data_IF_395779763988
#
_entry.id   IF_395779763988
#
_cell.length_a   1.000
_cell.length_b   1.000
_cell.length_c   1.000
_cell.angle_alpha   90.00
_cell.angle_beta   90.00
_cell.angle_gamma   90.00
#
_symmetry.space_group_name_H-M   'P 1'
#
loop_
_entity.id
_entity.type
_entity.pdbx_description
1 polymer ?
2 water ?
#
# COMPACT_ATOMS: atom_id res chain seq x y z
N UNK A 5 6.57 -1.67 -27.33
CA UNK A 5 5.34 -2.36 -26.93
C UNK A 5 5.30 -2.38 -25.40
N UNK A 6 6.08 -1.48 -24.77
CA UNK A 6 6.02 -1.29 -23.33
C UNK A 6 4.74 -0.54 -22.97
N UNK A 7 4.25 -0.78 -21.74
CA UNK A 7 3.08 -0.06 -21.30
C UNK A 7 3.51 1.24 -20.63
N UNK A 8 4.80 1.40 -20.35
CA UNK A 8 5.22 2.61 -19.67
C UNK A 8 4.96 3.84 -20.52
N UNK A 9 4.56 4.91 -19.83
CA UNK A 9 4.31 6.20 -20.46
C UNK A 9 5.52 7.07 -20.17
N UNK A 10 6.25 7.51 -21.23
CA UNK A 10 7.46 8.31 -21.04
C UNK A 10 7.24 9.58 -20.22
N UNK A 11 6.08 10.24 -20.40
CA UNK A 11 5.83 11.48 -19.67
C UNK A 11 5.67 11.15 -18.18
N UNK A 12 5.03 10.02 -17.85
CA UNK A 12 4.85 9.69 -16.42
C UNK A 12 6.19 9.20 -15.84
N UNK A 13 6.93 8.44 -16.67
CA UNK A 13 8.25 7.95 -16.25
C UNK A 13 9.13 9.13 -15.89
N UNK A 14 9.09 10.16 -16.75
CA UNK A 14 9.97 11.30 -16.53
C UNK A 14 9.54 12.05 -15.27
N UNK A 15 8.24 12.24 -15.11
CA UNK A 15 7.71 12.86 -13.91
C UNK A 15 8.16 12.13 -12.64
N UNK A 16 7.98 10.79 -12.61
CA UNK A 16 8.34 9.97 -11.45
C UNK A 16 9.82 10.12 -11.09
N UNK A 17 10.65 10.10 -12.12
CA UNK A 17 12.09 10.13 -12.00
C UNK A 17 12.52 11.45 -11.36
N UNK A 18 12.00 12.56 -11.88
CA UNK A 18 12.37 13.87 -11.34
C UNK A 18 11.87 14.07 -9.93
N UNK A 19 10.62 13.64 -9.66
CA UNK A 19 10.10 13.78 -8.30
C UNK A 19 10.86 12.91 -7.30
N UNK A 20 11.17 11.66 -7.68
CA UNK A 20 11.94 10.81 -6.78
C UNK A 20 13.31 11.42 -6.48
N UNK A 21 13.98 11.90 -7.53
CA UNK A 21 15.36 12.36 -7.35
C UNK A 21 15.36 13.58 -6.44
N UNK A 22 14.35 14.44 -6.60
CA UNK A 22 14.25 15.63 -5.77
C UNK A 22 14.07 15.26 -4.29
N UNK A 23 13.22 14.26 -4.03
CA UNK A 23 12.93 13.84 -2.65
C UNK A 23 14.15 13.16 -2.02
N UNK A 24 14.83 12.28 -2.80
CA UNK A 24 15.99 11.56 -2.28
C UNK A 24 17.10 12.57 -1.93
N UNK A 25 17.27 13.57 -2.79
CA UNK A 25 18.31 14.57 -2.54
C UNK A 25 17.91 15.40 -1.33
N UNK A 26 16.68 15.90 -1.30
CA UNK A 26 16.22 16.75 -0.21
C UNK A 26 16.33 16.07 1.15
N UNK A 27 15.89 14.80 1.26
CA UNK A 27 15.90 14.14 2.56
C UNK A 27 17.21 13.40 2.83
N UNK A 28 18.16 13.51 1.90
CA UNK A 28 19.46 12.85 2.03
C UNK A 28 19.25 11.35 2.27
N UNK A 29 18.45 10.70 1.41
CA UNK A 29 18.07 9.34 1.64
C UNK A 29 19.06 8.41 0.94
N UNK A 30 18.98 7.12 1.26
CA UNK A 30 19.89 6.14 0.67
C UNK A 30 19.39 5.66 -0.69
N UNK A 31 18.08 5.50 -0.86
CA UNK A 31 17.57 5.02 -2.14
C UNK A 31 16.10 5.38 -2.23
N UNK A 32 15.50 5.06 -3.38
CA UNK A 32 14.06 5.27 -3.53
C UNK A 32 13.51 4.57 -4.76
N UNK A 33 12.18 4.45 -4.79
CA UNK A 33 11.48 3.79 -5.86
C UNK A 33 10.12 4.49 -6.02
N UNK A 34 9.64 4.63 -7.26
CA UNK A 34 8.26 5.00 -7.55
C UNK A 34 7.68 3.97 -8.51
N UNK A 35 6.46 3.46 -8.21
CA UNK A 35 5.73 2.63 -9.17
C UNK A 35 4.41 3.33 -9.47
N UNK A 36 4.04 3.41 -10.75
CA UNK A 36 2.70 3.81 -11.18
C UNK A 36 2.06 2.68 -11.98
N UNK A 37 0.89 2.18 -11.54
CA UNK A 37 0.17 1.14 -12.26
C UNK A 37 -1.11 1.72 -12.82
N UNK A 38 -1.52 1.23 -13.99
CA UNK A 38 -2.91 1.36 -14.38
C UNK A 38 -3.80 0.60 -13.38
N UNK A 39 -4.77 1.28 -12.77
CA UNK A 39 -5.56 0.76 -11.66
C UNK A 39 -6.57 -0.27 -12.14
N UNK A 40 -6.83 -0.34 -13.46
CA UNK A 40 -7.83 -1.28 -13.95
C UNK A 40 -7.22 -2.31 -14.89
N UNK A 41 -5.92 -2.21 -15.17
CA UNK A 41 -5.32 -3.20 -16.05
C UNK A 41 -4.11 -3.91 -15.42
N UNK A 42 -3.45 -3.27 -14.44
CA UNK A 42 -2.22 -3.83 -13.89
C UNK A 42 -0.99 -3.51 -14.73
N UNK A 43 -1.15 -2.78 -15.85
CA UNK A 43 0.01 -2.43 -16.65
C UNK A 43 0.83 -1.42 -15.86
N UNK A 44 2.15 -1.50 -16.01
CA UNK A 44 3.06 -0.55 -15.38
C UNK A 44 3.16 0.68 -16.28
N UNK A 45 2.75 1.84 -15.76
CA UNK A 45 2.81 3.13 -16.45
C UNK A 45 4.14 3.80 -16.11
N UNK A 46 4.67 3.52 -14.93
CA UNK A 46 6.01 4.01 -14.65
C UNK A 46 6.64 3.14 -13.58
N UNK A 47 7.97 3.03 -13.65
CA UNK A 47 8.73 2.32 -12.62
C UNK A 47 10.14 2.89 -12.60
N UNK A 48 10.51 3.52 -11.50
CA UNK A 48 11.81 4.18 -11.44
C UNK A 48 12.45 3.85 -10.09
N UNK A 49 13.78 3.73 -10.11
CA UNK A 49 14.51 3.50 -8.88
C UNK A 49 15.70 4.44 -8.90
N UNK A 50 16.26 4.72 -7.73
CA UNK A 50 17.57 5.36 -7.76
C UNK A 50 18.58 4.38 -8.39
N UNK A 51 19.81 4.81 -8.77
CA UNK A 51 20.73 3.93 -9.51
C UNK A 51 21.12 2.61 -8.81
N UNK A 52 21.25 1.46 -9.58
CA UNK A 52 21.53 0.09 -9.12
C UNK A 52 20.41 -0.81 -9.62
N UNK A 53 20.06 -1.82 -8.82
CA UNK A 53 19.11 -2.80 -9.30
C UNK A 53 17.69 -2.24 -9.24
N UNK A 54 16.78 -3.03 -9.82
CA UNK A 54 15.37 -2.71 -9.89
C UNK A 54 14.72 -3.07 -8.54
N UNK A 55 14.93 -2.20 -7.55
CA UNK A 55 14.53 -2.42 -6.17
C UNK A 55 13.01 -2.61 -6.07
N UNK A 56 12.24 -1.89 -6.91
CA UNK A 56 10.79 -2.07 -6.96
C UNK A 56 10.41 -3.55 -7.00
N UNK A 57 11.19 -4.35 -7.76
CA UNK A 57 10.81 -5.74 -7.95
C UNK A 57 11.70 -6.69 -7.15
N UNK A 58 12.97 -6.29 -6.92
CA UNK A 58 13.95 -7.20 -6.34
C UNK A 58 13.94 -7.14 -4.81
N UNK A 59 13.47 -6.05 -4.21
CA UNK A 59 13.69 -5.88 -2.77
C UNK A 59 12.35 -5.98 -2.06
N UNK A 60 12.31 -6.63 -0.91
CA UNK A 60 11.04 -6.76 -0.21
C UNK A 60 11.14 -5.98 1.09
N UNK A 61 9.99 -5.53 1.64
CA UNK A 61 9.99 -4.80 2.90
C UNK A 61 8.86 -5.35 3.75
N UNK A 62 8.99 -5.18 5.05
CA UNK A 62 7.83 -5.25 5.92
C UNK A 62 7.09 -3.94 5.69
N UNK A 63 5.87 -3.98 5.13
CA UNK A 63 5.30 -2.75 4.58
C UNK A 63 4.78 -1.74 5.60
N UNK A 64 4.56 -2.18 6.84
CA UNK A 64 3.93 -1.32 7.84
C UNK A 64 2.50 -0.94 7.46
N UNK A 65 2.13 0.29 7.84
CA UNK A 65 0.75 0.78 7.83
C UNK A 65 0.07 0.70 6.45
N UNK A 66 0.83 0.65 5.36
CA UNK A 66 0.19 0.57 4.05
C UNK A 66 -0.52 -0.76 3.86
N UNK A 67 -0.28 -1.73 4.75
CA UNK A 67 -0.95 -3.03 4.69
C UNK A 67 -2.32 -2.98 5.35
N UNK A 68 -2.60 -1.95 6.17
CA UNK A 68 -3.80 -1.95 7.03
C UNK A 68 -5.11 -2.02 6.25
N UNK A 69 -5.26 -1.44 5.03
CA UNK A 69 -6.54 -1.58 4.33
C UNK A 69 -6.98 -3.03 4.16
N UNK A 70 -6.04 -3.98 4.10
CA UNK A 70 -6.36 -5.35 3.70
C UNK A 70 -7.12 -6.11 4.81
N UNK A 71 -6.64 -6.18 6.07
CA UNK A 71 -7.43 -6.82 7.14
C UNK A 71 -8.76 -6.09 7.33
N UNK A 72 -8.75 -4.77 7.08
CA UNK A 72 -10.01 -4.03 7.17
C UNK A 72 -10.99 -4.53 6.10
N UNK A 73 -10.50 -4.63 4.86
CA UNK A 73 -11.35 -5.13 3.78
C UNK A 73 -11.86 -6.53 4.09
N UNK A 74 -10.97 -7.36 4.64
CA UNK A 74 -11.39 -8.73 4.93
C UNK A 74 -12.52 -8.73 5.97
N UNK A 75 -12.38 -7.92 7.02
CA UNK A 75 -13.41 -7.90 8.05
C UNK A 75 -14.75 -7.44 7.45
N UNK A 76 -14.75 -6.37 6.62
CA UNK A 76 -15.99 -5.92 6.03
C UNK A 76 -16.56 -6.97 5.08
N UNK A 77 -15.66 -7.58 4.30
CA UNK A 77 -16.14 -8.50 3.26
C UNK A 77 -16.81 -9.73 3.88
N UNK A 78 -16.34 -10.12 5.07
CA UNK A 78 -16.89 -11.28 5.78
C UNK A 78 -18.32 -11.07 6.27
N UNK A 79 -18.79 -9.82 6.38
CA UNK A 79 -20.09 -9.58 7.01
C UNK A 79 -20.04 -9.48 8.53
N UNK A 80 -18.89 -9.78 9.14
CA UNK A 80 -18.77 -9.78 10.60
C UNK A 80 -18.68 -8.36 11.13
N UNK A 81 -18.25 -7.40 10.32
CA UNK A 81 -18.21 -6.05 10.85
C UNK A 81 -18.79 -5.09 9.83
N UNK A 82 -19.32 -3.97 10.34
CA UNK A 82 -19.87 -2.86 9.59
C UNK A 82 -18.94 -1.67 9.78
N UNK A 83 -18.91 -0.74 8.82
CA UNK A 83 -18.04 0.43 8.96
C UNK A 83 -18.33 1.27 10.22
N UNK A 84 -19.59 1.21 10.72
CA UNK A 84 -19.95 2.02 11.88
C UNK A 84 -19.69 1.30 13.22
N UNK A 85 -19.21 0.06 13.19
CA UNK A 85 -18.93 -0.68 14.42
C UNK A 85 -17.77 0.01 15.13
N UNK A 86 -17.84 0.12 16.46
CA UNK A 86 -16.82 0.86 17.19
C UNK A 86 -16.03 -0.16 18.00
N UNK A 87 -14.74 0.09 18.20
CA UNK A 87 -13.90 -0.83 18.92
C UNK A 87 -13.19 -0.07 20.03
N UNK A 88 -12.87 -0.79 21.10
CA UNK A 88 -11.92 -0.32 22.10
C UNK A 88 -10.54 -0.33 21.44
N UNK A 89 -9.90 0.85 21.32
CA UNK A 89 -8.61 0.96 20.64
C UNK A 89 -7.49 1.31 21.62
N UNK A 90 -7.72 1.09 22.92
CA UNK A 90 -6.66 1.25 23.90
C UNK A 90 -5.58 0.20 23.67
N UNK A 91 -4.31 0.48 24.08
CA UNK A 91 -3.23 -0.50 23.99
C UNK A 91 -3.61 -1.74 24.80
N UNK A 92 -3.14 -2.92 24.38
CA UNK A 92 -3.48 -4.18 25.06
C UNK A 92 -2.30 -5.11 24.89
N UNK A 93 -2.26 -6.19 25.69
CA UNK A 93 -1.16 -7.17 25.69
C UNK A 93 -1.57 -8.45 24.97
N UNK A 94 -0.59 -9.07 24.31
CA UNK A 94 -0.68 -10.43 23.83
C UNK A 94 0.48 -11.17 24.47
N UNK A 95 0.14 -12.07 25.40
CA UNK A 95 1.11 -12.46 26.41
C UNK A 95 1.87 -11.24 26.91
N UNK A 96 3.22 -11.23 26.81
CA UNK A 96 4.01 -10.10 27.28
C UNK A 96 4.22 -8.98 26.26
N UNK A 97 3.60 -9.07 25.08
CA UNK A 97 3.86 -8.06 24.07
C UNK A 97 2.72 -7.03 24.07
N UNK A 98 3.02 -5.78 23.70
CA UNK A 98 1.99 -4.75 23.66
C UNK A 98 1.70 -4.38 22.20
N UNK A 99 0.41 -4.28 21.90
CA UNK A 99 -0.04 -3.65 20.66
C UNK A 99 -0.55 -2.27 21.04
N UNK A 100 0.01 -1.23 20.42
CA UNK A 100 -0.38 0.13 20.76
C UNK A 100 -0.25 1.02 19.53
N UNK A 101 -0.98 2.13 19.56
CA UNK A 101 -1.01 3.05 18.42
C UNK A 101 -0.03 4.18 18.69
N UNK A 102 0.36 4.88 17.62
CA UNK A 102 1.10 6.13 17.72
C UNK A 102 0.32 7.16 18.54
N UNK A 103 -0.93 7.43 18.13
CA UNK A 103 -1.73 8.35 18.91
C UNK A 103 -2.87 7.56 19.54
N UNK A 104 -2.99 7.66 20.87
CA UNK A 104 -3.94 6.81 21.56
C UNK A 104 -5.35 7.42 21.48
N UNK A 105 -6.31 6.62 21.02
CA UNK A 105 -7.73 6.93 21.14
C UNK A 105 -8.40 5.82 21.93
N UNK A 106 -9.36 6.13 22.83
CA UNK A 106 -10.05 5.07 23.56
C UNK A 106 -10.95 4.21 22.66
N UNK A 107 -11.63 4.84 21.69
CA UNK A 107 -12.48 4.06 20.80
C UNK A 107 -12.47 4.66 19.40
N UNK A 108 -12.57 3.79 18.37
CA UNK A 108 -12.70 4.25 17.01
C UNK A 108 -13.69 3.34 16.30
N UNK A 109 -14.41 3.91 15.33
CA UNK A 109 -15.12 3.04 14.40
C UNK A 109 -14.17 2.59 13.29
N UNK A 110 -14.66 1.85 12.30
CA UNK A 110 -13.80 1.31 11.27
C UNK A 110 -13.23 2.45 10.43
N UNK A 111 -14.07 3.43 10.12
CA UNK A 111 -13.56 4.62 9.46
C UNK A 111 -12.40 5.22 10.26
N UNK A 112 -12.59 5.41 11.58
CA UNK A 112 -11.51 6.00 12.36
C UNK A 112 -10.23 5.13 12.38
N UNK A 113 -10.41 3.81 12.38
CA UNK A 113 -9.29 2.86 12.40
C UNK A 113 -8.48 3.09 11.13
N UNK A 114 -9.17 3.27 9.99
CA UNK A 114 -8.47 3.63 8.74
C UNK A 114 -7.84 5.03 8.83
N UNK A 115 -8.66 6.03 9.19
CA UNK A 115 -8.28 7.45 9.15
C UNK A 115 -7.03 7.69 10.01
N UNK A 116 -7.04 7.11 11.22
CA UNK A 116 -5.98 7.35 12.20
C UNK A 116 -4.91 6.25 12.12
N UNK A 117 -5.12 5.25 11.25
CA UNK A 117 -4.13 4.18 11.11
C UNK A 117 -3.91 3.43 12.44
N UNK A 118 -4.99 2.90 13.03
CA UNK A 118 -4.86 2.29 14.35
C UNK A 118 -4.33 0.86 14.24
N UNK A 119 -3.15 0.62 14.81
CA UNK A 119 -2.66 -0.76 14.90
C UNK A 119 -3.57 -1.61 15.80
N UNK A 120 -4.02 -1.02 16.92
CA UNK A 120 -4.92 -1.78 17.79
C UNK A 120 -6.19 -2.20 17.05
N UNK A 121 -6.84 -1.21 16.41
CA UNK A 121 -8.06 -1.50 15.66
C UNK A 121 -7.86 -2.56 14.59
N UNK A 122 -6.80 -2.39 13.79
CA UNK A 122 -6.57 -3.36 12.74
C UNK A 122 -6.35 -4.76 13.33
N UNK A 123 -5.55 -4.87 14.40
CA UNK A 123 -5.23 -6.18 14.99
C UNK A 123 -6.47 -6.90 15.56
N UNK A 124 -7.40 -6.11 16.12
CA UNK A 124 -8.68 -6.64 16.60
C UNK A 124 -9.58 -7.12 15.46
N UNK A 125 -9.59 -6.43 14.31
CA UNK A 125 -10.33 -6.93 13.15
C UNK A 125 -9.75 -8.27 12.65
N UNK A 126 -8.42 -8.32 12.49
CA UNK A 126 -7.71 -9.54 12.13
C UNK A 126 -7.98 -10.68 13.13
N UNK A 127 -8.06 -10.37 14.43
CA UNK A 127 -8.28 -11.35 15.48
C UNK A 127 -9.64 -12.06 15.42
N UNK A 128 -10.57 -11.57 14.57
CA UNK A 128 -11.84 -12.24 14.38
C UNK A 128 -11.69 -13.47 13.49
N UNK A 129 -10.50 -13.64 12.90
CA UNK A 129 -10.27 -14.67 11.89
C UNK A 129 -9.23 -15.66 12.39
N UNK A 130 -9.28 -16.89 11.88
CA UNK A 130 -8.24 -17.84 12.26
C UNK A 130 -6.94 -17.52 11.51
N UNK A 131 -5.78 -18.02 11.99
CA UNK A 131 -4.54 -17.89 11.24
C UNK A 131 -4.70 -18.36 9.80
N UNK A 132 -5.40 -19.50 9.57
CA UNK A 132 -5.53 -20.00 8.21
C UNK A 132 -6.35 -19.00 7.39
N UNK A 133 -7.42 -18.46 7.97
CA UNK A 133 -8.23 -17.52 7.20
C UNK A 133 -7.38 -16.33 6.79
N UNK A 134 -6.56 -15.77 7.71
CA UNK A 134 -5.83 -14.54 7.35
C UNK A 134 -4.71 -14.87 6.37
N UNK A 135 -4.04 -16.00 6.60
CA UNK A 135 -3.02 -16.45 5.66
C UNK A 135 -3.59 -16.61 4.25
N UNK A 136 -4.74 -17.30 4.14
CA UNK A 136 -5.32 -17.53 2.82
C UNK A 136 -5.63 -16.19 2.15
N UNK A 137 -6.14 -15.24 2.96
CA UNK A 137 -6.41 -13.92 2.43
C UNK A 137 -5.13 -13.26 1.91
N UNK A 138 -4.07 -13.19 2.74
CA UNK A 138 -2.83 -12.54 2.32
C UNK A 138 -2.25 -13.25 1.08
N UNK A 139 -2.25 -14.59 1.07
CA UNK A 139 -1.82 -15.37 -0.09
C UNK A 139 -2.61 -14.95 -1.34
N UNK A 140 -3.93 -14.78 -1.21
CA UNK A 140 -4.79 -14.40 -2.33
C UNK A 140 -4.53 -12.98 -2.82
N UNK A 141 -4.01 -12.07 -1.96
CA UNK A 141 -3.54 -10.76 -2.38
C UNK A 141 -2.20 -10.82 -3.12
N UNK A 142 -1.56 -11.99 -3.08
CA UNK A 142 -0.26 -12.14 -3.74
C UNK A 142 0.92 -12.09 -2.79
N UNK A 143 0.67 -11.98 -1.45
CA UNK A 143 1.78 -12.00 -0.50
C UNK A 143 2.49 -13.35 -0.49
N UNK A 144 3.81 -13.30 -0.67
CA UNK A 144 4.60 -14.52 -0.74
C UNK A 144 4.48 -15.23 -2.10
N UNK A 145 3.79 -14.61 -3.08
CA UNK A 145 3.52 -15.25 -4.38
C UNK A 145 4.29 -14.53 -5.49
N UNK A 146 4.88 -15.31 -6.40
CA UNK A 146 5.59 -14.73 -7.53
C UNK A 146 4.60 -14.10 -8.51
N UNK A 147 4.84 -12.87 -8.91
CA UNK A 147 3.94 -12.26 -9.91
C UNK A 147 4.20 -12.75 -11.34
N UNK A 148 5.42 -13.26 -11.63
CA UNK A 148 5.77 -13.62 -13.00
C UNK A 148 5.57 -12.44 -13.95
N UNK A 149 6.13 -11.27 -13.56
CA UNK A 149 5.96 -10.05 -14.34
C UNK A 149 6.81 -10.11 -15.60
N UNK A 150 7.74 -11.05 -15.63
CA UNK A 150 8.79 -11.13 -16.63
C UNK A 150 10.03 -10.33 -16.25
N UNK A 151 10.03 -9.67 -15.07
CA UNK A 151 11.30 -9.13 -14.58
C UNK A 151 12.14 -10.28 -13.99
N UNK A 152 13.48 -10.29 -14.23
CA UNK A 152 14.37 -11.23 -13.53
C UNK A 152 14.59 -10.69 -12.11
N UNK A 153 14.96 -11.59 -11.18
CA UNK A 153 15.24 -11.25 -9.79
C UNK A 153 13.97 -10.82 -9.05
N UNK A 154 12.78 -11.26 -9.52
CA UNK A 154 11.55 -10.83 -8.90
C UNK A 154 11.36 -11.47 -7.52
N UNK A 155 11.28 -10.65 -6.47
CA UNK A 155 11.05 -11.21 -5.14
C UNK A 155 9.62 -11.71 -4.96
N UNK A 156 9.44 -12.87 -4.28
CA UNK A 156 8.11 -13.36 -3.93
C UNK A 156 7.66 -12.77 -2.61
N UNK A 157 8.57 -12.10 -1.89
CA UNK A 157 8.24 -11.62 -0.55
C UNK A 157 8.17 -12.78 0.45
N UNK A 158 7.58 -12.52 1.64
CA UNK A 158 7.54 -13.55 2.68
C UNK A 158 6.14 -13.61 3.27
N UNK A 159 5.56 -14.83 3.30
CA UNK A 159 4.36 -15.03 4.11
C UNK A 159 4.54 -16.37 4.83
N UNK A 160 4.82 -16.30 6.13
CA UNK A 160 5.13 -17.52 6.87
C UNK A 160 3.91 -18.42 6.97
N UNK A 161 4.13 -19.74 6.95
CA UNK A 161 3.10 -20.75 7.13
C UNK A 161 2.27 -20.44 8.38
N UNK A 162 0.95 -20.39 8.24
CA UNK A 162 0.05 -20.06 9.36
C UNK A 162 0.15 -21.08 10.50
N UNK A 163 0.63 -22.29 10.20
CA UNK A 163 0.82 -23.30 11.25
C UNK A 163 1.88 -22.86 12.25
N UNK A 164 2.63 -21.80 11.95
CA UNK A 164 3.72 -21.40 12.84
C UNK A 164 3.42 -20.07 13.53
N UNK A 165 2.29 -19.43 13.20
CA UNK A 165 1.96 -18.13 13.74
C UNK A 165 1.64 -18.19 15.24
N UNK A 166 2.21 -17.28 16.03
CA UNK A 166 1.68 -17.01 17.35
C UNK A 166 0.68 -15.87 17.24
N UNK A 167 -0.26 -15.68 18.22
CA UNK A 167 -1.19 -14.55 18.17
C UNK A 167 -0.55 -13.18 17.93
N UNK A 168 0.59 -12.92 18.58
CA UNK A 168 1.27 -11.64 18.40
C UNK A 168 1.67 -11.45 16.92
N UNK A 169 2.05 -12.54 16.25
CA UNK A 169 2.50 -12.43 14.87
C UNK A 169 1.31 -12.15 13.96
N UNK A 170 0.17 -12.82 14.21
CA UNK A 170 -1.03 -12.52 13.44
C UNK A 170 -1.33 -11.03 13.55
N UNK A 171 -1.23 -10.52 14.79
CA UNK A 171 -1.53 -9.13 15.11
C UNK A 171 -0.60 -8.20 14.35
N UNK A 172 0.72 -8.41 14.41
CA UNK A 172 1.66 -7.49 13.77
C UNK A 172 1.53 -7.55 12.25
N UNK A 173 1.21 -8.73 11.72
CA UNK A 173 1.01 -8.84 10.27
C UNK A 173 -0.13 -7.95 9.79
N UNK A 174 -1.21 -7.83 10.58
CA UNK A 174 -2.33 -7.01 10.20
C UNK A 174 -1.87 -5.55 10.05
N UNK A 175 -0.82 -5.14 10.79
CA UNK A 175 -0.39 -3.77 10.59
C UNK A 175 1.01 -3.71 9.95
N UNK A 176 1.33 -4.78 9.22
CA UNK A 176 2.34 -4.73 8.18
C UNK A 176 3.74 -5.15 8.63
N UNK A 177 3.85 -5.86 9.77
CA UNK A 177 5.16 -6.37 10.16
C UNK A 177 5.12 -7.88 10.36
N UNK A 178 6.18 -8.59 9.94
CA UNK A 178 6.15 -10.05 10.06
C UNK A 178 5.72 -10.74 8.76
N UNK A 179 5.38 -9.94 7.73
CA UNK A 179 5.28 -10.45 6.36
C UNK A 179 6.01 -9.43 5.49
N UNK A 180 6.38 -9.84 4.26
CA UNK A 180 7.20 -8.96 3.43
C UNK A 180 6.73 -8.98 1.99
N UNK A 181 6.76 -7.82 1.31
CA UNK A 181 6.32 -7.63 -0.07
C UNK A 181 7.26 -6.65 -0.74
N UNK A 182 7.45 -6.79 -2.07
CA UNK A 182 8.16 -5.76 -2.83
C UNK A 182 7.16 -4.62 -3.06
N UNK A 183 7.69 -3.44 -3.49
CA UNK A 183 6.77 -2.34 -3.76
C UNK A 183 5.86 -2.67 -4.93
N UNK A 184 6.37 -3.43 -5.92
CA UNK A 184 5.50 -3.78 -7.04
C UNK A 184 4.42 -4.73 -6.56
N UNK A 185 4.74 -5.65 -5.63
CA UNK A 185 3.70 -6.52 -5.09
C UNK A 185 2.65 -5.71 -4.34
N UNK A 186 3.10 -4.67 -3.62
CA UNK A 186 2.18 -3.82 -2.88
C UNK A 186 1.25 -3.07 -3.82
N UNK A 187 1.80 -2.46 -4.90
CA UNK A 187 0.97 -1.79 -5.90
C UNK A 187 -0.03 -2.79 -6.45
N UNK A 188 0.44 -4.01 -6.69
CA UNK A 188 -0.44 -5.02 -7.27
C UNK A 188 -1.57 -5.40 -6.31
N UNK A 189 -1.26 -5.56 -5.02
CA UNK A 189 -2.27 -5.84 -4.02
C UNK A 189 -3.37 -4.75 -4.01
N UNK A 190 -2.99 -3.48 -4.24
CA UNK A 190 -3.94 -2.36 -4.29
C UNK A 190 -4.96 -2.50 -5.45
N UNK A 191 -4.69 -3.34 -6.47
CA UNK A 191 -5.67 -3.54 -7.54
C UNK A 191 -6.93 -4.23 -7.02
N UNK A 192 -6.81 -4.97 -5.91
CA UNK A 192 -8.00 -5.52 -5.29
C UNK A 192 -8.92 -4.40 -4.89
N UNK A 193 -8.38 -3.27 -4.40
CA UNK A 193 -9.21 -2.13 -4.05
C UNK A 193 -9.70 -1.35 -5.28
N UNK A 194 -8.83 -1.18 -6.30
CA UNK A 194 -9.20 -0.31 -7.41
C UNK A 194 -10.06 -1.03 -8.47
N UNK A 195 -9.83 -2.33 -8.67
CA UNK A 195 -10.45 -3.10 -9.75
C UNK A 195 -11.60 -3.93 -9.19
N UNK A 196 -12.41 -3.31 -8.33
CA UNK A 196 -13.67 -3.87 -7.83
C UNK A 196 -13.51 -5.25 -7.20
N UNK A 197 -12.45 -5.44 -6.39
CA UNK A 197 -12.31 -6.67 -5.61
C UNK A 197 -11.47 -7.78 -6.27
N UNK A 198 -11.02 -7.56 -7.51
CA UNK A 198 -10.23 -8.55 -8.24
C UNK A 198 -8.75 -8.17 -8.38
N UNK A 199 -7.84 -9.10 -7.99
CA UNK A 199 -6.41 -8.89 -8.12
C UNK A 199 -6.01 -9.00 -9.58
N UNK A 200 -5.30 -8.00 -10.10
CA UNK A 200 -4.87 -8.02 -11.49
C UNK A 200 -3.43 -8.54 -11.61
N UNK A 201 -3.05 -9.14 -12.77
CA UNK A 201 -1.66 -9.48 -13.08
C UNK A 201 -0.94 -8.17 -13.38
N UNK A 202 0.36 -8.14 -13.08
CA UNK A 202 1.18 -6.99 -13.38
C UNK A 202 1.95 -7.28 -14.67
N UNK A 203 2.10 -6.25 -15.50
CA UNK A 203 2.77 -6.40 -16.80
C UNK A 203 3.45 -5.09 -17.21
N UNK A 204 4.62 -5.18 -17.87
CA UNK A 204 5.25 -4.00 -18.43
C UNK A 204 5.03 -3.95 -19.95
N UNK A 205 4.26 -4.89 -20.49
CA UNK A 205 3.99 -4.85 -21.92
C UNK A 205 2.59 -4.29 -22.13
N UNK A 206 2.40 -3.51 -23.19
CA UNK A 206 1.07 -3.07 -23.59
C UNK A 206 0.17 -4.29 -23.80
N UNK A 207 -0.99 -4.29 -23.13
CA UNK A 207 -1.87 -5.45 -23.13
C UNK A 207 -2.60 -5.55 -24.45
N UNK A 208 -2.86 -6.77 -24.94
CA UNK A 208 -3.59 -6.93 -26.18
C UNK A 208 -5.00 -7.45 -25.87
N UNK A 209 -5.16 -8.08 -24.71
CA UNK A 209 -6.40 -8.74 -24.32
C UNK A 209 -6.69 -8.22 -22.92
N UNK A 210 -7.98 -8.08 -22.52
CA UNK A 210 -8.34 -7.67 -21.17
C UNK A 210 -7.83 -8.70 -20.16
N UNK A 211 -7.14 -8.30 -19.07
CA UNK A 211 -6.58 -9.25 -18.11
C UNK A 211 -7.72 -9.86 -17.30
N UNK A 212 -7.53 -11.07 -16.81
CA UNK A 212 -8.59 -11.65 -16.03
C UNK A 212 -8.18 -11.51 -14.57
N UNK A 213 -9.06 -10.91 -13.77
CA UNK A 213 -8.80 -10.77 -12.34
C UNK A 213 -9.08 -12.07 -11.60
N UNK A 214 -8.55 -12.17 -10.38
CA UNK A 214 -8.96 -13.22 -9.45
C UNK A 214 -9.73 -12.55 -8.31
N UNK A 215 -10.99 -12.91 -8.12
CA UNK A 215 -11.82 -12.18 -7.15
C UNK A 215 -11.36 -12.54 -5.73
N UNK A 216 -11.11 -11.51 -4.91
CA UNK A 216 -10.59 -11.63 -3.54
C UNK A 216 -11.63 -11.10 -2.55
N UNK A 217 -12.26 -9.98 -2.87
CA UNK A 217 -13.36 -9.44 -2.07
C UNK A 217 -14.48 -9.03 -3.03
N UNK A 218 -15.67 -8.82 -2.48
CA UNK A 218 -16.78 -8.32 -3.27
C UNK A 218 -16.47 -6.93 -3.82
N UNK A 219 -17.06 -6.60 -4.97
CA UNK A 219 -16.97 -5.25 -5.51
C UNK A 219 -17.51 -4.20 -4.53
N UNK A 220 -18.62 -4.49 -3.86
CA UNK A 220 -19.20 -3.55 -2.89
C UNK A 220 -18.21 -3.31 -1.75
N UNK A 221 -17.47 -4.34 -1.31
CA UNK A 221 -16.49 -4.15 -0.24
C UNK A 221 -15.34 -3.24 -0.71
N UNK A 222 -14.86 -3.48 -1.93
CA UNK A 222 -13.78 -2.66 -2.49
C UNK A 222 -14.22 -1.20 -2.55
N UNK A 223 -15.45 -0.96 -3.02
CA UNK A 223 -15.96 0.40 -3.09
C UNK A 223 -16.02 1.08 -1.72
N UNK A 224 -16.54 0.37 -0.70
CA UNK A 224 -16.56 0.91 0.65
C UNK A 224 -15.15 1.24 1.17
N UNK A 225 -14.18 0.35 0.95
CA UNK A 225 -12.81 0.57 1.43
C UNK A 225 -12.19 1.80 0.76
N UNK A 226 -12.46 1.97 -0.55
CA UNK A 226 -11.88 3.16 -1.18
C UNK A 226 -12.50 4.42 -0.56
N UNK A 227 -13.77 4.34 -0.20
CA UNK A 227 -14.39 5.49 0.46
C UNK A 227 -13.74 5.78 1.82
N UNK A 228 -13.51 4.72 2.63
CA UNK A 228 -12.84 4.88 3.92
C UNK A 228 -11.45 5.51 3.75
N UNK A 229 -10.72 5.08 2.72
CA UNK A 229 -9.35 5.53 2.54
C UNK A 229 -9.23 7.01 2.19
N UNK A 230 -10.32 7.62 1.68
CA UNK A 230 -10.31 9.07 1.43
C UNK A 230 -10.04 9.85 2.74
N UNK A 231 -10.51 9.35 3.88
CA UNK A 231 -10.40 10.09 5.13
C UNK A 231 -8.93 10.28 5.52
N UNK A 232 -8.10 9.40 4.96
CA UNK A 232 -6.67 9.39 5.22
C UNK A 232 -6.00 10.65 4.70
N UNK A 233 -6.51 11.19 3.57
CA UNK A 233 -5.84 12.32 2.97
C UNK A 233 -6.59 13.62 3.25
N UNK A 234 -7.61 13.55 4.11
CA UNK A 234 -8.40 14.72 4.47
C UNK A 234 -7.98 15.15 5.87
N UNK A 235 -8.50 16.31 6.33
CA UNK A 235 -8.18 16.83 7.65
C UNK A 235 -8.46 15.75 8.68
N UNK A 236 -7.48 15.52 9.56
CA UNK A 236 -7.61 14.55 10.61
C UNK A 236 -7.00 13.22 10.22
N UNK A 237 -6.57 13.10 8.96
CA UNK A 237 -6.03 11.82 8.51
C UNK A 237 -4.50 11.78 8.57
N UNK A 238 -3.98 10.55 8.66
CA UNK A 238 -2.55 10.37 8.81
C UNK A 238 -1.82 10.63 7.50
N UNK A 239 -2.53 10.78 6.35
CA UNK A 239 -1.87 10.95 5.04
C UNK A 239 -2.16 12.27 4.33
N UNK A 240 -2.37 13.35 5.12
CA UNK A 240 -2.80 14.63 4.58
C UNK A 240 -1.75 15.17 3.61
N UNK A 241 -0.47 14.83 3.81
CA UNK A 241 0.60 15.36 2.99
C UNK A 241 0.54 14.87 1.54
N UNK A 242 -0.27 13.83 1.26
CA UNK A 242 -0.31 13.38 -0.13
C UNK A 242 -1.66 13.68 -0.79
N UNK A 243 -2.44 14.59 -0.18
CA UNK A 243 -3.68 15.04 -0.82
C UNK A 243 -3.33 15.68 -2.15
N UNK A 244 -4.20 15.46 -3.15
CA UNK A 244 -3.96 16.02 -4.47
C UNK A 244 -5.08 17.00 -4.75
N UNK A 245 -4.71 18.22 -5.16
CA UNK A 245 -5.67 19.31 -5.35
C UNK A 245 -6.62 18.91 -6.48
N UNK A 246 -7.93 18.98 -6.25
CA UNK A 246 -8.84 18.77 -7.36
C UNK A 246 -9.44 17.36 -7.34
N UNK A 247 -8.93 16.49 -6.46
CA UNK A 247 -9.36 15.09 -6.49
C UNK A 247 -9.55 14.55 -5.08
N UNK A 248 -10.35 13.49 -4.96
CA UNK A 248 -10.38 12.66 -3.77
C UNK A 248 -9.42 11.47 -3.97
N UNK A 249 -8.59 11.23 -2.96
CA UNK A 249 -7.49 10.29 -3.07
C UNK A 249 -7.64 9.30 -1.90
N UNK A 250 -7.55 7.99 -2.21
CA UNK A 250 -7.53 6.99 -1.15
C UNK A 250 -6.09 6.57 -0.97
N UNK A 251 -5.57 6.64 0.27
CA UNK A 251 -4.13 6.38 0.38
C UNK A 251 -3.79 5.87 1.78
N UNK A 252 -2.58 5.31 1.94
CA UNK A 252 -2.01 5.04 3.26
C UNK A 252 -0.55 5.46 3.27
N UNK A 253 -0.04 5.87 4.44
CA UNK A 253 1.39 6.11 4.53
C UNK A 253 1.89 5.37 5.77
N UNK A 254 3.19 5.04 5.84
CA UNK A 254 3.70 4.43 7.06
C UNK A 254 5.22 4.24 6.96
N UNK A 255 5.83 3.81 8.07
CA UNK A 255 7.24 3.48 8.08
C UNK A 255 7.37 1.98 7.87
N UNK A 256 7.88 1.60 6.71
CA UNK A 256 8.16 0.20 6.43
C UNK A 256 9.55 -0.11 6.98
N UNK A 257 9.89 -1.40 6.99
CA UNK A 257 11.22 -1.76 7.46
C UNK A 257 11.85 -2.72 6.48
N UNK A 258 13.11 -2.44 6.15
CA UNK A 258 13.81 -3.27 5.20
C UNK A 258 14.81 -4.12 6.01
N UNK A 259 14.70 -5.45 5.84
CA UNK A 259 15.52 -6.38 6.61
C UNK A 259 16.48 -7.14 5.70
N UNK A 260 16.36 -6.93 4.39
CA UNK A 260 17.19 -7.60 3.40
C UNK A 260 17.52 -6.55 2.34
N UNK A 261 18.77 -6.55 1.89
CA UNK A 261 19.24 -5.57 0.91
C UNK A 261 20.06 -6.34 -0.12
N UNK A 262 19.49 -6.61 -1.29
CA UNK A 262 20.15 -7.54 -2.20
C UNK A 262 20.27 -8.91 -1.53
N UNK A 263 21.50 -9.43 -1.41
CA UNK A 263 21.73 -10.78 -0.89
C UNK A 263 22.11 -10.75 0.60
N UNK A 264 22.04 -9.57 1.24
CA UNK A 264 22.55 -9.35 2.59
C UNK A 264 21.42 -8.95 3.56
N UNK A 265 21.64 -9.20 4.85
CA UNK A 265 20.74 -8.73 5.88
C UNK A 265 20.87 -7.21 5.95
N UNK A 266 19.82 -6.52 6.38
CA UNK A 266 19.88 -5.06 6.50
C UNK A 266 18.93 -4.70 7.60
N UNK A 267 18.94 -3.43 8.03
CA UNK A 267 17.92 -2.96 8.94
C UNK A 267 17.75 -1.46 8.74
N UNK A 268 16.75 -1.07 7.94
CA UNK A 268 16.56 0.33 7.57
C UNK A 268 15.08 0.66 7.67
N UNK A 269 14.79 1.90 8.09
CA UNK A 269 13.44 2.44 8.04
C UNK A 269 13.18 2.99 6.64
N UNK A 270 11.99 2.71 6.11
CA UNK A 270 11.66 3.07 4.73
C UNK A 270 10.35 3.87 4.76
N UNK A 271 10.41 5.16 4.38
CA UNK A 271 9.17 5.93 4.30
C UNK A 271 8.36 5.48 3.07
N UNK A 272 7.05 5.27 3.25
CA UNK A 272 6.21 4.70 2.20
C UNK A 272 4.92 5.50 2.07
N UNK A 273 4.40 5.61 0.85
CA UNK A 273 3.09 6.20 0.63
C UNK A 273 2.51 5.48 -0.59
N UNK A 274 1.25 5.05 -0.51
CA UNK A 274 0.65 4.40 -1.68
C UNK A 274 -0.80 4.82 -1.72
N UNK A 275 -1.34 4.98 -2.94
CA UNK A 275 -2.74 5.31 -3.01
C UNK A 275 -3.20 5.33 -4.46
N UNK A 276 -4.48 5.76 -4.60
CA UNK A 276 -5.13 5.69 -5.91
C UNK A 276 -6.05 6.89 -6.05
N UNK A 277 -6.30 7.29 -7.31
CA UNK A 277 -7.19 8.42 -7.55
C UNK A 277 -7.66 8.32 -8.99
N UNK A 278 -8.79 8.99 -9.37
CA UNK A 278 -9.79 9.53 -8.43
C UNK A 278 -10.40 8.42 -7.59
N UNK A 279 -10.70 8.72 -6.32
CA UNK A 279 -11.00 7.63 -5.39
C UNK A 279 -12.25 6.83 -5.78
N UNK A 280 -13.31 7.48 -6.29
CA UNK A 280 -14.52 6.76 -6.62
C UNK A 280 -14.35 5.92 -7.88
N UNK A 281 -13.53 6.41 -8.82
CA UNK A 281 -13.36 5.81 -10.13
C UNK A 281 -11.86 5.86 -10.47
N UNK A 282 -11.02 5.07 -9.77
CA UNK A 282 -9.56 5.24 -9.88
C UNK A 282 -8.97 4.86 -11.24
N UNK A 283 -8.02 5.69 -11.68
CA UNK A 283 -7.33 5.43 -12.93
C UNK A 283 -5.94 4.85 -12.67
N UNK A 284 -5.28 5.34 -11.61
CA UNK A 284 -3.91 4.90 -11.35
C UNK A 284 -3.66 4.67 -9.86
N UNK A 285 -2.67 3.80 -9.60
CA UNK A 285 -2.11 3.58 -8.28
C UNK A 285 -0.70 4.15 -8.33
N UNK A 286 -0.33 4.97 -7.33
CA UNK A 286 1.04 5.43 -7.25
C UNK A 286 1.61 4.92 -5.92
N UNK A 287 2.80 4.29 -5.96
CA UNK A 287 3.44 3.82 -4.74
C UNK A 287 4.86 4.37 -4.67
N UNK A 288 5.24 4.88 -3.48
CA UNK A 288 6.54 5.53 -3.33
C UNK A 288 7.25 4.91 -2.13
N UNK A 289 8.56 4.66 -2.24
CA UNK A 289 9.33 4.39 -1.02
C UNK A 289 10.59 5.23 -1.05
N UNK A 290 11.01 5.65 0.14
CA UNK A 290 12.29 6.32 0.31
C UNK A 290 13.03 5.73 1.49
N UNK A 291 14.21 5.17 1.19
CA UNK A 291 14.97 4.39 2.18
C UNK A 291 15.82 5.34 3.03
N UNK A 292 15.71 5.19 4.34
CA UNK A 292 16.50 5.85 5.37
C UNK A 292 16.64 7.34 5.08
N UNK A 293 15.55 8.14 5.16
CA UNK A 293 15.68 9.60 5.09
C UNK A 293 16.36 10.10 6.36
N UNK A 294 17.08 11.21 6.28
CA UNK A 294 17.84 11.67 7.44
C UNK A 294 17.55 13.15 7.69
N UNK A 299 9.22 10.71 9.82
CA UNK A 299 7.78 11.03 9.56
C UNK A 299 7.46 10.73 8.10
N UNK A 300 6.92 9.52 7.88
CA UNK A 300 6.82 8.94 6.55
C UNK A 300 6.06 9.85 5.58
N UNK A 301 4.93 10.41 6.07
CA UNK A 301 3.97 11.19 5.29
C UNK A 301 4.63 12.42 4.68
N UNK A 302 5.39 13.12 5.51
CA UNK A 302 6.07 14.34 5.12
C UNK A 302 7.19 14.03 4.11
N UNK A 303 7.78 12.82 4.19
CA UNK A 303 8.85 12.48 3.26
C UNK A 303 8.31 12.06 1.88
N UNK A 304 7.31 11.19 1.85
CA UNK A 304 6.88 10.58 0.59
C UNK A 304 5.57 11.20 0.07
N UNK A 305 4.79 11.81 0.95
CA UNK A 305 3.53 12.42 0.51
C UNK A 305 3.72 13.40 -0.66
N UNK A 306 4.66 14.36 -0.58
CA UNK A 306 4.91 15.30 -1.68
C UNK A 306 5.26 14.61 -2.99
N UNK A 307 6.01 13.49 -2.94
CA UNK A 307 6.33 12.75 -4.14
C UNK A 307 5.04 12.17 -4.68
N UNK A 308 4.31 11.47 -3.80
CA UNK A 308 3.07 10.86 -4.25
C UNK A 308 2.15 11.91 -4.87
N UNK A 309 1.99 13.05 -4.17
CA UNK A 309 1.07 14.11 -4.63
C UNK A 309 1.43 14.60 -6.04
N UNK A 310 2.71 14.86 -6.30
CA UNK A 310 3.09 15.41 -7.60
C UNK A 310 3.03 14.34 -8.69
N UNK A 311 3.44 13.10 -8.35
CA UNK A 311 3.35 12.02 -9.33
C UNK A 311 1.88 11.73 -9.67
N UNK A 312 1.03 11.65 -8.65
CA UNK A 312 -0.37 11.33 -8.90
C UNK A 312 -1.05 12.48 -9.64
N UNK A 313 -0.89 13.70 -9.10
CA UNK A 313 -1.44 14.88 -9.76
C UNK A 313 -1.00 14.93 -11.23
N UNK A 314 0.31 14.82 -11.47
CA UNK A 314 0.81 14.93 -12.84
C UNK A 314 0.31 13.78 -13.73
N UNK A 315 0.16 12.58 -13.14
CA UNK A 315 -0.27 11.41 -13.92
C UNK A 315 -1.69 11.61 -14.41
N UNK A 316 -2.57 12.13 -13.54
CA UNK A 316 -3.97 12.35 -13.91
C UNK A 316 -4.09 13.42 -15.01
N UNK A 317 -3.35 14.50 -14.87
CA UNK A 317 -3.16 15.51 -15.90
C UNK A 317 -2.73 14.88 -17.24
N UNK A 318 -1.65 14.08 -17.23
CA UNK A 318 -1.08 13.51 -18.44
C UNK A 318 -2.10 12.58 -19.09
N UNK A 319 -2.89 11.89 -18.27
CA UNK A 319 -3.89 10.96 -18.81
C UNK A 319 -5.17 11.68 -19.17
N UNK A 320 -5.25 12.99 -18.90
CA UNK A 320 -6.39 13.79 -19.34
C UNK A 320 -7.63 13.70 -18.45
N UNK A 321 -7.46 13.29 -17.17
CA UNK A 321 -8.58 13.13 -16.26
C UNK A 321 -8.94 14.49 -15.65
N UNK A 322 -10.23 14.87 -15.76
CA UNK A 322 -10.66 16.13 -15.20
C UNK A 322 -10.76 16.03 -13.69
N UNK A 323 -10.37 17.11 -12.96
CA UNK A 323 -10.57 17.23 -11.52
C UNK A 323 -12.05 17.07 -11.22
N UNK A 324 -12.36 16.44 -10.09
CA UNK A 324 -13.73 16.19 -9.67
C UNK A 324 -14.20 17.30 -8.74
N UNK A 325 -13.32 18.24 -8.39
CA UNK A 325 -13.76 19.34 -7.54
C UNK A 325 -12.85 20.55 -7.75
N UNK A 326 -13.31 21.78 -7.45
CA UNK A 326 -12.49 22.97 -7.68
C UNK A 326 -11.17 22.94 -6.91
N UNK A 327 -10.10 23.45 -7.52
CA UNK A 327 -8.77 23.53 -6.92
C UNK A 327 -8.71 24.56 -5.78
N UNK A 328 -8.00 24.22 -4.69
CA UNK A 328 -7.80 25.15 -3.57
C UNK A 328 -6.33 25.56 -3.45
#
# INVERSE_FOLDING_TARGET
GSGGALSLDQRIQTLAYEELNKAVEYHQAKAGTVVVLDARTGEILALVNTPGRNRAVTDMIEPGAVMKPFPIAKALDSGKVDTTDTFNTLPYKIGPATVQDTHVYPTLDVRGIMQKSSNVGTSKLSAMFTPKEMYDFYHDLGVGVRMHSGFPGESAGVLRNWRKWRPIEQATMSFGYGLQLSLLQLARAYTVLTHDGELLPVSFEKQAVAPKGKRVIKASTAKKVRELMVSVTEAGGSGIAGAVDGFDVGAKTGTARKLVNGRYVDYKHVATFIGFAPAKNPRVIVAVTIDEPTANGYYSGVVTGPVFKQVMGGSLNILGVSPTKPLTNV
#
